data_IF_193914120035
#
_entry.id   IF_193914120035
#
_cell.length_a   1.000
_cell.length_b   1.000
_cell.length_c   1.000
_cell.angle_alpha   90.00
_cell.angle_beta   90.00
_cell.angle_gamma   90.00
#
_symmetry.space_group_name_H-M   'P 1'
#
loop_
_entity.id
_entity.type
_entity.pdbx_description
1 polymer ?
#
# COMPACT_ATOMS: atom_id res chain seq x y z
N UNK A 1 -3.70 21.35 -19.04
CA UNK A 1 -3.17 20.90 -17.47
C UNK A 1 -4.61 20.18 -16.95
N UNK A 2 -4.14 19.07 -16.17
CA UNK A 2 -5.23 18.17 -15.49
C UNK A 2 -5.73 18.73 -14.62
N UNK A 3 -6.72 18.55 -13.70
CA UNK A 3 -7.41 19.30 -12.60
C UNK A 3 -6.80 18.53 -11.31
N UNK A 4 -6.28 17.32 -11.62
CA UNK A 4 -5.39 16.50 -11.10
C UNK A 4 -4.08 16.88 -10.45
N UNK A 5 -3.40 18.12 -11.38
CA UNK A 5 -2.12 18.97 -10.38
C UNK A 5 -2.51 19.51 -11.24
N UNK A 6 -3.12 20.96 -10.29
CA UNK A 6 -3.91 22.19 -10.63
C UNK A 6 -2.40 23.50 -11.18
N UNK A 7 -2.42 24.37 -11.25
CA UNK A 7 -1.41 25.30 -12.30
C UNK A 7 -0.72 26.17 -10.55
N UNK A 8 -0.91 25.80 -9.43
CA UNK A 8 -0.81 26.06 -7.72
C UNK A 8 -0.17 24.80 -7.35
N UNK A 9 0.16 23.58 -8.13
CA UNK A 9 1.47 22.87 -7.32
C UNK A 9 2.44 22.14 -8.29
N UNK A 10 3.38 22.07 -7.80
CA UNK A 10 4.73 21.36 -8.74
C UNK A 10 4.51 19.97 -8.48
N UNK A 11 4.27 19.34 -7.38
CA UNK A 11 3.83 17.72 -7.30
C UNK A 11 3.18 17.54 -6.36
N UNK A 12 1.92 16.28 -6.36
CA UNK A 12 1.47 15.70 -5.21
C UNK A 12 1.98 14.32 -4.82
N UNK A 13 2.50 14.64 -3.49
CA UNK A 13 2.93 13.60 -2.60
C UNK A 13 1.68 13.59 -1.71
N UNK A 14 1.03 12.25 -1.80
CA UNK A 14 0.10 12.47 -1.34
C UNK A 14 -0.50 10.59 -1.24
N UNK A 15 -1.11 10.19 -0.20
CA UNK A 15 -1.90 8.75 -0.93
C UNK A 15 -2.39 8.59 -2.51
N UNK A 16 -1.74 8.95 -3.43
CA UNK A 16 -2.44 9.06 -4.63
C UNK A 16 -1.59 7.49 -5.44
N UNK A 17 -2.75 6.51 -5.86
CA UNK A 17 -3.00 5.26 -6.19
C UNK A 17 -2.53 6.46 -7.76
N UNK A 18 -1.61 5.65 -8.54
CA UNK A 18 -1.15 5.26 -10.16
C UNK A 18 -2.30 4.17 -10.49
N UNK A 19 -3.11 4.94 -11.47
CA UNK A 19 -3.75 4.22 -12.24
C UNK A 19 -3.56 4.39 -13.83
N UNK A 20 -4.00 3.09 -14.54
CA UNK A 20 -3.66 3.64 -16.31
C UNK A 20 -4.38 5.51 -16.31
N UNK A 21 -5.81 5.60 -16.09
CA UNK A 21 -6.53 6.47 -16.15
C UNK A 21 -5.70 7.74 -15.59
N UNK A 22 -5.10 7.79 -13.94
CA UNK A 22 -4.50 9.10 -13.85
C UNK A 22 -2.85 8.93 -14.61
N UNK A 23 -2.54 8.41 -14.72
CA UNK A 23 -0.91 8.37 -16.58
C UNK A 23 -1.77 9.05 -17.36
N UNK A 24 -2.65 8.55 -18.00
CA UNK A 24 -3.19 9.59 -19.25
C UNK A 24 -3.16 11.28 -18.80
N UNK A 25 -3.46 11.49 -17.87
CA UNK A 25 -3.37 12.71 -17.47
C UNK A 25 -2.65 13.82 -16.97
N UNK A 26 -1.62 12.75 -15.97
CA UNK A 26 -0.43 13.30 -15.21
C UNK A 26 0.41 12.19 -15.47
N UNK A 27 1.83 12.50 -15.06
CA UNK A 27 2.88 11.68 -14.58
C UNK A 27 3.12 11.75 -13.44
N UNK A 28 3.63 10.33 -13.14
CA UNK A 28 4.08 9.51 -11.96
C UNK A 28 5.34 9.25 -11.42
N UNK A 29 6.18 9.83 -10.44
CA UNK A 29 7.21 8.79 -9.87
C UNK A 29 7.10 7.32 -9.90
N UNK A 30 8.28 6.71 -9.43
CA UNK A 30 8.45 5.27 -9.36
C UNK A 30 7.18 5.19 -8.31
N UNK A 31 6.67 4.28 -7.98
CA UNK A 31 5.97 3.98 -6.84
C UNK A 31 6.95 3.32 -5.63
N UNK A 32 6.45 4.42 -4.38
CA UNK A 32 7.54 4.47 -3.26
C UNK A 32 6.21 3.92 -2.07
N UNK A 33 5.30 3.47 -2.13
CA UNK A 33 4.25 2.36 -1.62
C UNK A 33 3.42 1.96 -1.90
N UNK A 34 3.05 0.81 -1.44
CA UNK A 34 1.93 0.46 -1.16
C UNK A 34 0.64 0.09 -0.64
N UNK A 35 -0.33 0.32 -0.78
CA UNK A 35 -1.63 0.47 0.61
C UNK A 35 -2.37 -0.75 -0.32
N UNK A 36 -3.40 -1.49 0.32
CA UNK A 36 -4.58 -2.06 0.39
C UNK A 36 -5.99 -1.52 0.56
N UNK A 37 -7.25 -1.56 0.54
CA UNK A 37 -8.20 -1.25 1.04
C UNK A 37 -8.84 -2.22 2.12
N UNK A 38 -9.31 -1.62 3.07
CA UNK A 38 -10.13 -2.45 3.67
C UNK A 38 -11.40 -1.51 4.14
N UNK A 39 -12.44 -2.53 5.54
CA UNK A 39 -13.34 -1.12 5.84
C UNK A 39 -12.74 -1.29 7.31
N UNK A 40 -13.66 0.17 7.90
CA UNK A 40 -13.87 0.59 9.11
C UNK A 40 -15.07 0.48 9.33
N UNK A 41 -15.52 0.08 10.51
CA UNK A 41 -16.89 -0.32 11.40
C UNK A 41 -17.34 -0.12 12.74
N UNK A 42 -18.06 0.00 13.23
CA UNK A 42 -18.24 0.32 14.66
C UNK A 42 -17.60 -0.96 15.71
N UNK A 43 -16.88 -1.26 16.45
CA UNK A 43 -16.68 -2.23 17.02
C UNK A 43 -17.76 -3.18 17.64
N UNK A 44 -19.05 -2.91 17.37
CA UNK A 44 -20.06 -3.82 17.61
C UNK A 44 -20.86 -4.45 16.10
N UNK A 45 -19.95 -3.86 15.00
CA UNK A 45 -20.31 -4.36 13.42
C UNK A 45 -19.95 -6.22 13.68
N UNK A 46 -21.02 -6.60 13.45
CA UNK A 46 -20.30 -8.02 12.94
C UNK A 46 -19.88 -8.24 11.54
N UNK A 47 -19.98 -7.08 11.01
CA UNK A 47 -18.96 -6.98 9.57
C UNK A 47 -17.79 -7.38 9.51
N UNK A 48 -17.30 -8.64 8.78
CA UNK A 48 -16.00 -9.20 8.99
C UNK A 48 -15.61 -9.15 7.75
N UNK A 49 -16.16 -8.95 6.63
CA UNK A 49 -15.95 -9.27 4.85
C UNK A 49 -16.89 -8.23 3.68
N UNK A 50 -15.91 -7.91 2.88
CA UNK A 50 -16.88 -7.31 1.57
C UNK A 50 -17.90 -7.86 0.95
N UNK A 51 -18.16 -9.51 1.36
CA UNK A 51 -19.42 -10.19 1.38
C UNK A 51 -20.58 -9.94 1.70
N UNK A 52 -20.27 -9.28 3.04
CA UNK A 52 -20.98 -9.24 4.19
C UNK A 52 -21.89 -7.80 3.74
N UNK A 53 -21.40 -6.95 2.83
CA UNK A 53 -22.25 -5.45 2.32
C UNK A 53 -22.93 -5.75 1.29
N UNK A 54 -23.95 -6.64 1.02
CA UNK A 54 -25.27 -6.86 0.41
C UNK A 54 -26.32 -6.02 0.82
N UNK A 55 -26.41 -5.34 0.34
CA UNK A 55 -27.56 -4.88 0.82
C UNK A 55 -27.31 -3.34 2.01
N UNK A 56 -26.21 -3.31 2.34
CA UNK A 56 -25.50 -2.02 3.03
C UNK A 56 -25.32 -1.40 2.47
N UNK A 57 -24.96 0.13 3.26
CA UNK A 57 -24.68 1.25 3.05
C UNK A 57 -23.24 1.22 3.04
N UNK A 58 -22.55 1.63 2.39
CA UNK A 58 -20.89 1.85 2.42
C UNK A 58 -20.83 2.58 2.10
N UNK A 59 -19.97 4.28 2.90
CA UNK A 59 -19.21 5.09 2.42
C UNK A 59 -17.64 5.24 1.94
N UNK A 60 -17.51 5.98 1.04
CA UNK A 60 -16.24 6.15 0.39
C UNK A 60 -16.14 7.48 -0.11
N UNK A 61 -14.90 7.88 -0.50
CA UNK A 61 -14.32 9.36 -0.74
C UNK A 61 -14.53 9.42 -2.36
N UNK A 62 -15.07 10.67 -2.59
CA UNK A 62 -15.26 10.97 -4.50
C UNK A 62 -13.88 11.06 -4.61
N UNK A 63 -14.57 10.07 -5.83
CA UNK A 63 -12.71 10.81 -6.78
C UNK A 63 -11.64 9.31 -6.41
N UNK A 64 -11.41 8.62 -5.33
CA UNK A 64 -10.40 7.85 -4.73
C UNK A 64 -11.00 6.04 -6.00
N UNK A 65 -10.15 5.61 -5.62
CA UNK A 65 -10.10 4.49 -6.32
C UNK A 65 -11.21 3.23 -5.93
N UNK A 66 -11.91 3.35 -4.65
CA UNK A 66 -12.24 2.36 -3.78
C UNK A 66 -13.35 1.87 -4.17
N UNK A 67 -14.36 2.89 -4.56
CA UNK A 67 -16.19 3.00 -5.19
C UNK A 67 -15.59 1.90 -6.53
N UNK A 68 -14.43 1.81 -7.18
CA UNK A 68 -14.35 0.67 -8.47
C UNK A 68 -13.86 -0.23 -7.31
N UNK A 69 -12.83 -0.17 -6.99
CA UNK A 69 -12.34 -2.19 -6.47
C UNK A 69 -13.30 -2.30 -5.56
N UNK A 70 -14.29 -1.80 -4.75
CA UNK A 70 -14.95 -2.15 -3.82
C UNK A 70 -16.17 -3.06 -4.78
N UNK A 71 -16.92 -2.61 -5.64
CA UNK A 71 -17.72 -3.23 -6.47
C UNK A 71 -17.49 -3.95 -7.14
N UNK A 72 -15.85 -4.04 -7.28
CA UNK A 72 -15.07 -5.54 -8.77
C UNK A 72 -14.85 -6.47 -7.21
N UNK A 73 -14.48 -6.21 -5.70
CA UNK A 73 -14.31 -6.94 -5.12
C UNK A 73 -15.63 -8.11 -4.43
N UNK A 74 -16.95 -6.95 -4.09
CA UNK A 74 -17.65 -7.52 -3.98
C UNK A 74 -18.80 -8.05 -5.16
N UNK A 75 -18.23 -8.08 -6.15
CA UNK A 75 -18.90 -8.78 -7.42
C UNK A 75 -18.58 -10.17 -7.71
N UNK A 76 -17.36 -10.18 -6.81
CA UNK A 76 -16.56 -12.18 -6.80
C UNK A 76 -17.57 -13.10 -6.12
N UNK A 77 -18.49 -12.24 -4.69
CA UNK A 77 -19.28 -12.87 -3.97
C UNK A 77 -20.99 -12.54 -4.39
N UNK A 78 -21.24 -11.58 -5.39
CA UNK A 78 -22.46 -11.49 -5.82
C UNK A 78 -23.29 -10.34 -4.90
N UNK A 79 -22.34 -9.73 -3.67
CA UNK A 79 -22.90 -8.30 -3.09
C UNK A 79 -23.04 -7.10 -3.22
N UNK A 80 -24.17 -6.66 -3.18
CA UNK A 80 -24.34 -5.60 -3.70
C UNK A 80 -24.67 -4.07 -2.86
N UNK A 81 -23.76 -3.88 -2.43
CA UNK A 81 -23.42 -2.70 -1.69
C UNK A 81 -24.18 -1.46 -2.31
N UNK A 82 -24.65 -0.82 -1.81
CA UNK A 82 -25.03 1.12 -1.56
C UNK A 82 -24.05 1.96 -1.51
N UNK A 83 -22.90 2.58 -1.89
CA UNK A 83 -22.43 3.86 -2.06
C UNK A 83 -22.63 5.34 -1.82
N UNK A 84 -22.30 6.00 -0.99
CA UNK A 84 -22.12 6.64 -0.77
C UNK A 84 -21.04 7.62 -1.00
N UNK A 85 -21.08 8.63 -1.35
CA UNK A 85 -19.09 9.05 -1.71
C UNK A 85 -19.97 10.31 -0.68
N UNK A 86 -18.53 10.72 0.10
CA UNK A 86 -18.36 11.92 1.03
C UNK A 86 -16.87 12.56 -0.19
N UNK A 87 -16.77 13.92 0.49
CA UNK A 87 -15.63 14.82 0.11
C UNK A 87 -14.34 14.34 0.88
N UNK A 88 -14.31 13.87 2.01
CA UNK A 88 -13.31 13.28 2.60
C UNK A 88 -13.38 12.42 3.61
N UNK A 89 -11.95 11.84 4.09
CA UNK A 89 -12.43 10.97 4.89
C UNK A 89 -13.08 11.17 6.58
N UNK A 90 -12.92 12.39 7.10
CA UNK A 90 -13.70 12.51 8.39
C UNK A 90 -15.45 12.85 8.03
N UNK A 91 -15.38 12.99 7.07
CA UNK A 91 -17.21 12.78 6.85
C UNK A 91 -17.71 11.47 6.84
N UNK A 92 -16.88 10.75 6.07
CA UNK A 92 -17.34 9.49 6.08
C UNK A 92 -17.30 8.69 7.63
N UNK A 93 -16.29 8.97 7.90
CA UNK A 93 -16.04 8.66 9.21
C UNK A 93 -17.50 9.14 10.64
N UNK A 94 -18.05 10.47 10.37
CA UNK A 94 -18.75 11.45 11.09
C UNK A 94 -19.80 10.45 11.15
N UNK A 95 -20.47 10.13 9.78
CA UNK A 95 -21.41 9.20 9.10
C UNK A 95 -21.34 7.88 9.56
N UNK A 96 -20.30 7.19 9.85
CA UNK A 96 -20.23 5.77 10.12
C UNK A 96 -20.73 5.94 11.58
N UNK A 97 -20.07 6.74 12.59
CA UNK A 97 -20.00 7.41 13.56
C UNK A 97 -21.69 7.43 14.41
N UNK A 98 -22.58 8.47 13.70
CA UNK A 98 -23.72 8.27 13.31
C UNK A 98 -24.69 7.47 13.01
N UNK A 99 -24.14 6.69 12.40
CA UNK A 99 -24.96 5.07 12.18
C UNK A 99 -25.80 5.68 10.56
N UNK A 100 -25.45 6.72 10.20
CA UNK A 100 -25.60 6.86 8.78
C UNK A 100 -25.33 6.24 7.69
N UNK A 101 -24.42 5.15 7.75
CA UNK A 101 -23.42 4.42 6.92
C UNK A 101 -22.82 3.27 7.39
N UNK A 102 -22.97 1.77 7.27
CA UNK A 102 -22.97 0.87 8.60
C UNK A 102 -20.83 0.18 8.42
N UNK A 103 -20.46 0.60 6.90
CA UNK A 103 -19.12 1.02 6.50
C UNK A 103 -18.42 2.44 6.23
N UNK A 104 -16.94 2.28 6.51
CA UNK A 104 -16.22 3.25 5.51
C UNK A 104 -15.04 2.39 4.68
N UNK A 105 -15.45 2.12 3.68
CA UNK A 105 -14.15 1.61 2.95
C UNK A 105 -13.40 2.98 2.34
N UNK A 106 -11.79 2.29 2.30
CA UNK A 106 -10.40 3.09 1.97
C UNK A 106 -9.50 2.36 2.29
N UNK A 107 -8.18 3.35 2.18
CA UNK A 107 -6.74 2.25 2.18
C UNK A 107 -6.59 2.30 4.10
N UNK A 108 -5.67 1.22 4.12
CA UNK A 108 -5.93 1.06 5.52
C UNK A 108 -4.97 1.97 6.08
N UNK A 109 -4.02 2.13 5.61
CA UNK A 109 -3.20 3.24 6.31
C UNK A 109 -4.11 4.42 6.93
N UNK A 110 -4.34 5.07 5.80
CA UNK A 110 -6.17 5.83 6.11
C UNK A 110 -7.14 5.60 7.44
N UNK A 111 -7.06 4.18 7.59
CA UNK A 111 -8.24 3.99 8.26
C UNK A 111 -7.56 3.57 9.57
N UNK A 112 -6.20 3.32 9.77
CA UNK A 112 -5.47 3.07 10.83
C UNK A 112 -5.06 3.96 12.33
N UNK A 113 -5.03 5.54 11.73
CA UNK A 113 -5.19 6.54 11.95
C UNK A 113 -6.50 6.29 12.70
N UNK A 114 -7.70 6.16 12.10
CA UNK A 114 -9.49 6.54 13.10
C UNK A 114 -9.84 5.21 14.12
N UNK A 115 -9.17 4.41 13.57
CA UNK A 115 -9.40 3.24 14.52
C UNK A 115 -8.52 3.12 15.73
N UNK A 116 -7.06 3.81 15.77
CA UNK A 116 -6.28 4.19 17.15
C UNK A 116 -7.05 5.53 17.60
N UNK A 117 -7.80 6.07 17.01
CA UNK A 117 -8.44 7.75 17.47
C UNK A 117 -9.42 7.36 18.32
N UNK A 118 -10.76 6.39 18.10
CA UNK A 118 -11.61 6.11 18.30
C UNK A 118 -11.73 4.32 18.60
N UNK A 119 -11.74 4.06 19.56
CA UNK A 119 -11.74 3.20 20.45
C UNK A 119 -12.99 2.10 20.21
N UNK A 120 -13.99 2.52 19.75
CA UNK A 120 -15.81 2.35 19.32
C UNK A 120 -15.60 1.99 17.76
N UNK A 121 -14.38 2.18 17.09
CA UNK A 121 -14.27 1.91 15.80
C UNK A 121 -13.34 0.14 15.60
N UNK A 122 -13.49 -0.29 14.76
CA UNK A 122 -12.23 -1.42 14.09
C UNK A 122 -12.23 -1.32 12.79
N UNK A 123 -10.90 -1.75 12.39
CA UNK A 123 -10.74 -2.37 11.09
C UNK A 123 -11.30 -3.35 10.76
N UNK A 124 -11.82 -4.17 9.83
CA UNK A 124 -12.25 -5.63 9.23
C UNK A 124 -11.93 -5.54 8.06
N UNK A 125 -12.09 -7.18 7.65
CA UNK A 125 -12.32 -7.63 6.52
C UNK A 125 -11.13 -7.79 5.67
N UNK A 126 -10.62 -9.03 5.09
CA UNK A 126 -9.41 -8.57 4.31
C UNK A 126 -8.82 -7.87 3.73
N UNK A 127 -8.39 -7.67 3.46
CA UNK A 127 -7.58 -6.32 2.38
C UNK A 127 -7.77 -6.68 1.19
N UNK A 128 -8.32 -5.63 0.17
CA UNK A 128 -8.95 -5.81 -1.33
C UNK A 128 -7.94 -4.71 -1.97
N UNK A 129 -8.43 -4.78 -3.25
CA UNK A 129 -7.71 -3.84 -4.10
C UNK A 129 -6.15 -3.84 -3.91
N UNK A 130 -5.18 -3.14 -4.72
CA UNK A 130 -3.86 -2.88 -4.75
C UNK A 130 -3.82 -1.51 -5.01
N UNK A 131 -2.87 -0.18 -3.98
CA UNK A 131 -2.88 1.12 -4.04
C UNK A 131 -1.26 1.34 -4.54
N UNK A 132 -0.70 0.81 -5.54
CA UNK A 132 0.58 1.59 -5.48
C UNK A 132 0.67 3.46 -5.70
N UNK A 133 1.36 3.75 -4.51
CA UNK A 133 1.32 5.12 -4.62
C UNK A 133 2.65 5.26 -5.34
N UNK A 134 2.19 6.72 -6.27
CA UNK A 134 3.01 7.48 -6.75
C UNK A 134 3.41 8.82 -6.69
N UNK A 135 4.38 9.96 -6.77
CA UNK A 135 4.19 11.38 -6.92
C UNK A 135 3.66 11.53 -7.71
N UNK A 136 2.45 12.17 -8.32
CA UNK A 136 1.83 12.66 -9.32
C UNK A 136 2.58 14.45 -9.46
N UNK A 137 3.11 14.02 -11.22
CA UNK A 137 3.92 15.19 -11.41
C UNK A 137 2.91 15.58 -12.58
N UNK A 138 2.75 17.17 -13.37
CA UNK A 138 2.37 17.68 -14.70
C UNK A 138 3.56 16.51 -15.69
N UNK A 139 2.23 16.52 -16.68
CA UNK A 139 2.50 15.72 -17.96
C UNK A 139 3.88 16.94 -18.81
N UNK A 140 4.51 15.63 -19.47
CA UNK A 140 5.67 16.16 -20.45
C UNK A 140 6.99 17.52 -19.79
N UNK A 141 6.89 17.00 -18.84
CA UNK A 141 8.42 17.47 -17.99
C UNK A 141 9.05 15.99 -17.29
N UNK A 142 9.78 15.30 -18.63
CA UNK A 142 10.40 13.90 -18.10
C UNK A 142 11.76 14.02 -17.50
N UNK A 143 12.34 15.27 -17.45
CA UNK A 143 13.67 15.91 -16.82
C UNK A 143 13.36 15.80 -15.39
N UNK A 144 11.98 16.70 -15.08
CA UNK A 144 11.65 16.42 -13.72
C UNK A 144 11.21 15.55 -13.23
N UNK A 145 10.76 14.52 -13.79
CA UNK A 145 9.90 13.31 -13.37
C UNK A 145 11.41 12.27 -12.72
N UNK A 146 12.42 12.77 -13.62
CA UNK A 146 13.51 11.53 -13.64
C UNK A 146 14.38 12.22 -12.41
N UNK A 147 14.02 13.68 -11.94
CA UNK A 147 14.64 14.42 -11.25
C UNK A 147 14.09 13.68 -9.64
N UNK A 148 12.58 13.68 -9.72
CA UNK A 148 11.69 12.97 -8.69
C UNK A 148 12.10 11.12 -8.36
N UNK A 149 12.61 11.08 -9.06
CA UNK A 149 12.67 9.27 -9.26
C UNK A 149 13.91 9.29 -8.94
N UNK A 150 15.17 10.11 -9.28
CA UNK A 150 16.23 9.66 -8.61
C UNK A 150 16.77 10.08 -7.33
N UNK A 151 15.98 11.14 -7.08
CA UNK A 151 15.97 11.98 -5.61
C UNK A 151 15.40 10.35 -4.22
N UNK A 152 14.20 9.61 -5.08
CA UNK A 152 13.72 8.27 -4.03
C UNK A 152 15.01 7.55 -4.33
N UNK A 153 15.61 7.10 -5.35
CA UNK A 153 16.81 5.82 -5.38
C UNK A 153 17.78 6.78 -4.74
N UNK A 154 18.06 7.52 -4.36
CA UNK A 154 19.65 8.52 -3.36
C UNK A 154 18.69 8.68 -2.11
N UNK A 155 17.58 8.49 -2.01
CA UNK A 155 17.19 8.28 -0.75
C UNK A 155 17.05 6.73 0.13
N UNK A 156 16.62 5.81 -0.96
CA UNK A 156 16.70 4.65 -0.89
C UNK A 156 18.57 3.93 -0.54
N UNK A 157 18.92 4.31 -1.40
CA UNK A 157 20.51 3.78 -1.29
C UNK A 157 21.23 4.51 0.06
N UNK A 158 20.94 6.10 0.70
CA UNK A 158 21.65 6.47 1.46
C UNK A 158 20.84 6.36 3.49
N UNK A 159 19.74 5.60 2.79
CA UNK A 159 19.27 4.95 3.98
C UNK A 159 17.71 6.11 4.63
N UNK A 160 17.62 6.86 4.25
CA UNK A 160 16.50 8.03 4.49
C UNK A 160 14.88 8.00 4.23
N UNK A 161 15.27 6.97 3.09
CA UNK A 161 13.51 6.25 2.74
C UNK A 161 13.34 5.59 3.74
N UNK A 162 14.25 4.80 3.67
CA UNK A 162 13.55 3.45 4.94
C UNK A 162 13.29 3.94 6.13
N UNK A 163 14.38 5.12 6.46
CA UNK A 163 14.33 5.67 8.01
C UNK A 163 12.71 6.56 7.88
N UNK A 164 12.36 6.87 6.92
CA UNK A 164 11.25 7.67 6.87
C UNK A 164 9.95 6.61 7.00
N UNK A 165 10.08 5.56 6.13
CA UNK A 165 9.52 4.28 6.22
C UNK A 165 9.17 3.69 7.97
N UNK A 166 10.24 3.19 8.37
CA UNK A 166 9.96 2.79 9.96
C UNK A 166 9.29 4.06 10.79
N UNK A 167 9.90 5.03 10.71
CA UNK A 167 9.17 6.17 11.78
C UNK A 167 7.65 6.12 11.46
N UNK A 168 6.72 5.87 10.06
CA UNK A 168 6.03 5.91 10.49
C UNK A 168 5.09 4.69 10.14
N UNK A 169 5.89 3.32 9.65
CA UNK A 169 4.67 2.00 9.96
C UNK A 169 6.18 1.50 10.42
N UNK A 170 6.38 0.94 11.77
CA UNK A 170 7.16 0.51 12.65
C UNK A 170 6.30 -1.33 12.01
N UNK A 171 7.23 -2.28 12.08
CA UNK A 171 7.24 -3.39 11.98
C UNK A 171 6.61 -4.09 10.51
N UNK A 172 6.91 -3.03 9.51
CA UNK A 172 6.69 -3.15 8.28
C UNK A 172 8.10 -3.43 7.36
N UNK A 173 8.04 -3.43 6.02
CA UNK A 173 8.96 -3.78 4.91
C UNK A 173 8.83 -2.91 4.19
N UNK A 174 9.86 -2.02 4.52
CA UNK A 174 9.85 -0.61 2.72
C UNK A 174 10.25 -1.07 1.91
N UNK A 175 9.43 -0.48 0.63
CA UNK A 175 9.32 -0.85 -0.22
C UNK A 175 10.20 -1.12 -1.35
N UNK A 176 11.02 -1.84 -2.01
CA UNK A 176 11.57 -2.49 -2.76
C UNK A 176 11.91 -0.84 -3.83
N UNK A 177 12.16 0.08 -3.76
CA UNK A 177 12.45 1.70 -4.76
C UNK A 177 13.29 0.74 -5.79
N UNK A 178 12.99 0.91 -6.84
CA UNK A 178 13.54 0.56 -8.42
C UNK A 178 14.71 0.86 -8.11
N UNK A 179 16.36 0.68 -8.20
CA UNK A 179 17.65 1.19 -8.52
C UNK A 179 17.62 1.39 -9.64
N UNK A 180 17.81 2.56 -10.69
CA UNK A 180 18.00 2.29 -12.21
C UNK A 180 19.31 1.91 -12.65
N UNK A 181 20.11 1.19 -13.73
CA UNK A 181 21.36 0.90 -13.92
C UNK A 181 22.02 1.95 -14.24
N UNK A 182 22.93 2.64 -13.81
CA UNK A 182 24.19 3.32 -14.21
C UNK A 182 24.73 4.34 -12.57
N UNK A 183 25.75 4.45 -12.93
CA UNK A 183 25.73 5.46 -11.57
C UNK A 183 25.09 6.54 -11.09
N UNK A 184 24.15 6.95 -9.89
CA UNK A 184 23.83 8.16 -9.06
C UNK A 184 25.11 8.92 -9.01
N UNK A 185 25.86 9.45 -10.23
CA UNK A 185 26.65 10.05 -10.02
C UNK A 185 26.11 11.76 -10.31
N UNK A 186 25.54 11.78 -8.84
CA UNK A 186 25.48 13.28 -8.44
C UNK A 186 26.39 14.49 -9.18
N UNK A 187 26.11 14.58 -10.58
CA UNK A 187 26.85 16.00 -10.88
C UNK A 187 25.75 17.15 -10.62
N UNK A 188 24.40 16.43 -10.61
CA UNK A 188 23.29 17.82 -10.58
C UNK A 188 22.82 18.49 -9.67
N UNK A 189 22.88 16.59 -8.38
CA UNK A 189 22.55 16.53 -7.11
C UNK A 189 23.64 17.00 -6.09
N UNK A 190 24.76 16.82 -6.66
CA UNK A 190 26.39 17.61 -5.61
C UNK A 190 25.95 19.36 -5.52
N UNK A 191 25.68 19.06 -4.29
CA UNK A 191 25.48 20.23 -3.52
C UNK A 191 24.01 20.83 -3.44
N UNK A 192 23.33 19.58 -3.63
CA UNK A 192 21.63 19.71 -2.65
C UNK A 192 22.05 18.31 -1.18
N UNK A 193 22.39 19.08 -0.76
CA UNK A 193 22.19 18.47 1.01
C UNK A 193 20.94 18.33 1.22
N UNK A 194 20.52 17.46 1.18
CA UNK A 194 19.15 17.09 2.56
C UNK A 194 19.29 17.79 3.64
N UNK A 195 18.71 18.90 3.79
CA UNK A 195 18.55 19.53 5.00
C UNK A 195 17.91 18.52 5.65
N UNK A 196 18.38 18.33 7.24
CA UNK A 196 17.67 17.33 8.05
C UNK A 196 17.53 16.11 8.23
N UNK A 197 18.45 15.48 7.37
CA UNK A 197 18.37 13.89 7.52
C UNK A 197 17.63 13.61 8.87
N UNK A 198 16.71 12.80 9.08
CA UNK A 198 15.27 12.23 10.12
C UNK A 198 16.73 11.38 10.77
N UNK A 199 17.01 11.38 12.00
CA UNK A 199 17.85 10.74 12.88
C UNK A 199 17.49 9.21 12.49
N UNK A 200 18.01 8.35 11.78
CA UNK A 200 18.17 6.89 11.22
C UNK A 200 17.48 6.23 12.12
N UNK A 201 16.29 5.87 12.25
CA UNK A 201 15.96 4.54 13.43
C UNK A 201 16.25 3.44 12.04
N UNK A 202 17.06 2.65 12.97
CA UNK A 202 17.66 1.11 12.50
C UNK A 202 16.26 0.59 12.96
N UNK A 203 16.15 0.26 11.21
CA UNK A 203 14.72 -1.07 11.08
C UNK A 203 15.24 -2.07 11.18
N UNK A 204 16.49 -2.79 10.76
CA UNK A 204 16.92 -3.98 10.82
C UNK A 204 16.43 -4.88 11.97
N UNK A 205 16.71 -4.02 13.53
CA UNK A 205 16.20 -4.83 14.52
C UNK A 205 14.55 -4.86 14.65
N UNK A 206 13.81 -4.62 13.39
CA UNK A 206 12.13 -4.79 13.82
C UNK A 206 11.52 -5.44 12.24
N UNK A 207 12.46 -5.81 11.43
CA UNK A 207 12.55 -6.57 10.24
C UNK A 207 12.10 -8.06 10.97
N UNK A 208 11.39 -8.79 10.11
CA UNK A 208 11.19 -10.53 10.69
C UNK A 208 12.66 -10.86 9.88
N UNK A 209 13.44 -10.66 10.90
CA UNK A 209 15.36 -11.99 10.56
C UNK A 209 15.06 -13.47 10.09
N UNK A 210 13.66 -13.66 10.25
CA UNK A 210 13.90 -15.08 10.70
C UNK A 210 13.58 -15.69 9.06
N UNK A 211 14.75 -16.21 8.90
CA UNK A 211 15.01 -16.78 7.72
C UNK A 211 13.94 -18.20 7.48
N UNK A 212 12.81 -18.49 7.95
CA UNK A 212 11.88 -19.46 8.22
C UNK A 212 10.53 -18.64 9.03
N UNK A 213 9.40 -19.16 8.45
CA UNK A 213 8.15 -18.66 8.57
C UNK A 213 7.45 -20.58 8.74
N UNK A 214 6.37 -19.61 10.08
CA UNK A 214 5.91 -21.16 10.15
C UNK A 214 4.10 -20.89 9.81
N UNK A 215 4.09 -21.44 8.82
CA UNK A 215 2.56 -20.92 8.30
C UNK A 215 1.41 -21.50 8.72
N UNK A 216 0.28 -20.32 9.09
CA UNK A 216 -1.58 -20.36 9.92
C UNK A 216 -1.92 -20.56 9.22
N UNK A 217 -3.31 -21.06 9.44
CA UNK A 217 -4.24 -21.50 9.00
C UNK A 217 -5.23 -19.59 8.52
N UNK A 218 -5.43 -19.87 6.96
CA UNK A 218 -5.76 -18.56 6.42
C UNK A 218 -4.16 -18.24 5.67
N UNK A 219 -2.98 -18.70 5.88
CA UNK A 219 -2.19 -18.05 4.98
C UNK A 219 -2.40 -18.27 3.44
N UNK A 220 -1.54 -16.95 2.96
CA UNK A 220 -1.40 -17.84 1.04
C UNK A 220 0.26 -16.80 1.05
N UNK A 221 0.61 -17.55 -0.03
CA UNK A 221 1.60 -17.19 -0.51
C UNK A 221 2.07 -15.59 -0.65
N UNK A 222 1.23 -15.44 -1.69
CA UNK A 222 1.10 -14.12 -1.64
C UNK A 222 0.99 -13.15 -0.62
N UNK A 223 0.07 -13.48 0.46
CA UNK A 223 0.38 -12.86 1.98
C UNK A 223 1.55 -12.58 2.69
N UNK A 224 1.92 -14.17 2.31
CA UNK A 224 3.13 -14.15 3.18
C UNK A 224 4.17 -13.37 2.90
N UNK A 225 4.72 -13.18 1.46
CA UNK A 225 5.57 -12.11 0.20
C UNK A 225 5.06 -10.85 0.59
N UNK A 226 4.08 -10.03 0.86
CA UNK A 226 3.40 -8.92 1.24
C UNK A 226 3.83 -8.85 2.81
N UNK A 227 4.09 -9.54 3.32
CA UNK A 227 4.57 -9.15 4.92
C UNK A 227 6.03 -9.36 5.03
N UNK A 228 6.64 -10.06 3.91
CA UNK A 228 8.55 -10.63 4.25
C UNK A 228 8.76 -9.39 3.29
N UNK A 229 8.10 -9.00 1.79
CA UNK A 229 8.81 -8.30 0.59
C UNK A 229 8.21 -6.94 0.78
N UNK A 230 6.89 -6.69 1.35
CA UNK A 230 5.97 -5.66 0.50
C UNK A 230 5.51 -5.91 -0.46
N UNK A 231 5.50 -7.24 -1.19
CA UNK A 231 4.94 -6.84 -2.87
C UNK A 231 4.24 -8.30 -2.72
N UNK A 232 2.98 -8.64 -2.68
CA UNK A 232 2.63 -10.28 -2.52
C UNK A 232 2.66 -10.65 -4.23
N UNK A 233 3.35 -9.90 -5.20
CA UNK A 233 3.77 -10.49 -6.47
C UNK A 233 5.04 -11.25 -6.21
N UNK A 234 5.81 -11.38 -4.81
CA UNK A 234 7.26 -11.98 -4.88
C UNK A 234 6.57 -13.27 -4.46
N UNK A 235 5.42 -13.60 -3.93
CA UNK A 235 5.01 -15.02 -3.89
C UNK A 235 5.83 -16.14 -4.74
N UNK A 236 6.27 -15.83 -5.80
CA UNK A 236 7.07 -17.04 -6.31
C UNK A 236 8.45 -17.43 -5.95
N UNK A 237 9.02 -15.79 -5.60
CA UNK A 237 10.42 -16.30 -4.95
C UNK A 237 10.50 -17.29 -4.11
N UNK A 238 9.17 -17.21 -3.03
CA UNK A 238 9.07 -17.88 -1.81
C UNK A 238 8.39 -19.37 -2.11
N UNK A 239 7.71 -19.43 -3.24
CA UNK A 239 7.69 -20.80 -4.31
C UNK A 239 8.57 -21.67 -4.32
N UNK A 240 9.52 -20.48 -5.25
CA UNK A 240 10.85 -21.43 -5.59
C UNK A 240 11.72 -22.00 -4.90
N UNK A 241 12.20 -21.52 -3.49
CA UNK A 241 12.39 -21.59 -2.24
C UNK A 241 12.32 -22.92 -1.55
N UNK A 242 11.10 -22.99 -2.09
CA UNK A 242 10.49 -24.28 -0.71
C UNK A 242 9.35 -25.21 -1.75
N UNK A 243 9.85 -25.21 -3.18
CA UNK A 243 9.19 -26.13 -4.08
C UNK A 243 9.29 -27.90 -3.64
N UNK A 244 10.05 -27.81 -2.78
CA UNK A 244 10.44 -29.54 -2.12
C UNK A 244 9.70 -29.47 -1.44
N UNK A 245 9.09 -28.21 -0.21
CA UNK A 245 8.03 -28.33 0.76
C UNK A 245 6.66 -28.58 0.15
N UNK A 246 5.97 -27.48 -0.94
CA UNK A 246 5.14 -27.26 -1.18
C UNK A 246 4.81 -28.13 -2.31
N UNK A 247 5.48 -28.59 -3.65
CA UNK A 247 5.29 -29.30 -4.35
C UNK A 247 4.72 -28.44 -5.37
N UNK A 248 4.31 -28.65 -7.13
CA UNK A 248 3.58 -28.35 -8.19
C UNK A 248 2.81 -27.27 -8.02
N UNK A 249 2.06 -27.54 -7.11
CA UNK A 249 0.77 -26.70 -6.60
C UNK A 249 0.90 -25.70 -5.76
N UNK A 250 1.38 -24.78 -6.32
CA UNK A 250 1.86 -23.57 -4.83
C UNK A 250 0.48 -23.01 -4.26
N UNK A 251 -0.19 -23.29 -4.54
CA UNK A 251 -1.87 -23.40 -3.73
C UNK A 251 -1.74 -23.92 -2.46
N UNK A 252 -1.69 -25.19 -2.00
CA UNK A 252 -1.59 -26.14 -1.07
C UNK A 252 -0.53 -26.23 -0.15
N UNK A 253 -0.23 -25.07 0.39
CA UNK A 253 0.68 -24.53 1.67
C UNK A 253 -0.26 -24.98 2.87
N UNK A 254 0.23 -25.24 4.27
CA UNK A 254 -0.93 -26.27 5.05
C UNK A 254 0.13 -25.02 6.70
N UNK A 255 -1.20 -25.19 7.66
CA UNK A 255 -0.85 -24.65 8.61
C UNK A 255 0.04 -25.16 9.56
N UNK A 256 1.08 -25.21 10.11
CA UNK A 256 2.56 -25.66 10.66
C UNK A 256 3.43 -25.87 9.81
N UNK A 257 3.50 -26.08 8.44
CA UNK A 257 4.62 -26.13 7.80
C UNK A 257 5.41 -24.97 7.71
N UNK A 258 6.77 -25.24 7.92
CA UNK A 258 8.28 -24.22 7.82
C UNK A 258 8.56 -23.62 6.38
N UNK A 259 8.19 -22.56 6.03
CA UNK A 259 8.80 -22.44 5.02
C UNK A 259 10.01 -21.41 5.01
N UNK A 260 10.98 -21.60 3.89
CA UNK A 260 12.58 -20.65 4.09
C UNK A 260 12.30 -19.45 3.26
N UNK A 261 12.23 -18.20 4.04
CA UNK A 261 11.92 -17.12 3.29
C UNK A 261 13.39 -16.31 2.37
N UNK A 262 13.53 -16.51 1.53
CA UNK A 262 14.52 -16.66 0.42
C UNK A 262 14.91 -14.79 0.51
N UNK A 263 15.95 -14.31 0.14
CA UNK A 263 16.55 -13.05 0.25
C UNK A 263 16.07 -12.69 -1.59
N UNK A 264 15.57 -11.67 -1.99
CA UNK A 264 15.31 -11.47 -3.38
C UNK A 264 16.34 -10.75 -3.89
N UNK A 265 16.46 -11.01 -5.05
CA UNK A 265 18.28 -11.07 -5.83
C UNK A 265 17.84 -9.48 -5.80
N UNK A 266 19.04 -8.61 -5.11
CA UNK A 266 18.88 -7.32 -6.26
C UNK A 266 19.13 -7.65 -7.48
N UNK A 267 17.86 -7.06 -8.62
CA UNK A 267 17.91 -6.89 -9.80
C UNK A 267 19.46 -6.13 -9.92
N UNK A 268 20.45 -6.40 -10.63
CA UNK A 268 21.31 -5.40 -10.81
C UNK A 268 21.51 -4.94 -12.49
#
# INVERSE_FOLDING_TARGET
VSSECPDKADIVAAAMTRTNDREMRIDFSQTYFVDRQRLLVKKTSAISSVCQLNGKLVGVVKGATTAENLRKETGICGATPEIREFSENSKAVEALKSGEIEAFATDSVALSKFAEEDPNLKITGEPFGREPYGIGIPNHDSRFRDLVNLTLQAMKADGTYNAIYCRWFPNTTPYPIEIWPGTIQNAELKGMTLTDKPQIADCSSQMPTDKNYKIRSGDTLSGIADRYFGDPLLWTYIWEANKEIIGSNYNLIRAGQILKIPEIPNVM
#
